data_IF_138562801104
#
_entry.id   IF_138562801104
#
_cell.length_a   1.000
_cell.length_b   1.000
_cell.length_c   1.000
_cell.angle_alpha   90.00
_cell.angle_beta   90.00
_cell.angle_gamma   90.00
#
_symmetry.space_group_name_H-M   'P 1'
#
loop_
_entity.id
_entity.type
_entity.pdbx_description
1 polymer ?
#
# COMPACT_ATOMS: atom_id res chain seq x y z
N UNK A 1 30.88 23.87 -13.55
CA UNK A 1 29.85 24.52 -13.61
C UNK A 1 29.25 24.09 -12.06
N UNK A 2 28.59 25.39 -11.24
CA UNK A 2 28.17 25.54 -10.23
C UNK A 2 27.31 24.84 -9.47
N UNK A 3 27.04 23.62 -8.52
CA UNK A 3 25.28 22.96 -8.50
C UNK A 3 24.54 24.43 -8.27
N UNK A 4 23.35 24.63 -8.68
CA UNK A 4 22.02 25.45 -8.14
C UNK A 4 21.85 25.36 -6.91
N UNK A 5 22.03 26.15 -6.12
CA UNK A 5 20.98 26.19 -4.96
C UNK A 5 19.72 25.51 -4.94
N UNK A 6 19.32 24.60 -4.15
CA UNK A 6 18.07 24.34 -3.96
C UNK A 6 17.49 25.40 -3.55
N UNK A 7 16.17 25.84 -4.56
CA UNK A 7 15.23 27.25 -4.07
C UNK A 7 14.60 26.87 -2.90
N UNK A 8 14.40 28.05 -1.61
CA UNK A 8 13.48 27.67 -0.71
C UNK A 8 12.20 27.36 -0.66
N UNK A 9 11.53 27.89 -2.30
CA UNK A 9 10.29 26.97 -2.52
C UNK A 9 10.16 25.77 -2.82
N UNK A 10 11.20 25.54 -3.41
CA UNK A 10 11.13 23.51 -3.57
C UNK A 10 11.59 22.85 -2.48
N UNK A 11 12.34 23.87 -2.12
CA UNK A 11 12.79 22.74 -0.46
C UNK A 11 11.56 22.43 0.28
N UNK A 12 10.38 23.59 0.51
CA UNK A 12 9.39 23.78 1.21
C UNK A 12 8.57 22.63 0.82
N UNK A 13 8.33 22.86 -0.85
CA UNK A 13 7.26 21.42 -1.63
C UNK A 13 8.46 19.95 -1.63
N UNK A 14 9.15 20.11 -2.08
CA UNK A 14 9.34 18.57 -1.45
C UNK A 14 9.01 18.09 0.26
N UNK A 15 9.73 18.92 0.95
CA UNK A 15 9.30 18.59 2.07
C UNK A 15 7.58 17.80 2.34
N UNK A 16 6.91 18.59 1.89
CA UNK A 16 5.24 18.63 1.71
C UNK A 16 5.14 17.09 1.20
N UNK A 17 5.61 17.08 -0.18
CA UNK A 17 5.59 15.75 -0.74
C UNK A 17 6.45 14.60 -0.22
N UNK A 18 6.83 14.97 0.28
CA UNK A 18 7.88 13.55 1.16
C UNK A 18 6.63 13.32 2.19
N UNK A 19 5.78 14.32 3.35
CA UNK A 19 5.14 13.90 4.33
C UNK A 19 4.14 13.32 3.16
N UNK A 20 3.49 13.79 2.07
CA UNK A 20 2.33 13.08 1.81
C UNK A 20 2.48 11.75 0.75
N UNK A 21 3.49 11.77 0.32
CA UNK A 21 4.18 10.05 0.31
C UNK A 21 3.79 9.36 1.07
N UNK A 22 4.62 9.30 1.79
CA UNK A 22 4.69 8.25 3.32
C UNK A 22 3.77 8.30 4.37
N UNK A 23 2.70 9.21 4.35
CA UNK A 23 1.21 9.12 4.93
C UNK A 23 0.50 7.96 3.99
N UNK A 24 1.01 7.98 2.50
CA UNK A 24 -0.42 7.42 1.29
C UNK A 24 0.37 6.06 1.48
N UNK A 25 1.81 5.74 1.64
CA UNK A 25 2.27 4.66 1.94
C UNK A 25 1.96 3.95 3.23
N UNK A 26 1.98 4.43 4.38
CA UNK A 26 1.41 4.35 5.76
C UNK A 26 0.12 3.88 5.54
N UNK A 27 -1.01 4.56 5.30
CA UNK A 27 -2.23 4.02 4.85
C UNK A 27 -2.32 2.97 4.63
N UNK A 28 -1.80 3.11 3.73
CA UNK A 28 -2.20 1.38 2.03
C UNK A 28 -1.51 0.17 3.29
N UNK A 29 -0.60 -0.02 3.64
CA UNK A 29 0.50 -0.54 4.28
C UNK A 29 -0.53 -1.10 5.40
N UNK A 30 -1.43 -0.64 5.97
CA UNK A 30 -1.80 -0.02 7.32
C UNK A 30 -3.31 -1.20 6.90
N UNK A 31 -3.78 -1.16 5.87
CA UNK A 31 -5.11 -1.67 5.19
C UNK A 31 -4.68 -3.14 4.64
N UNK A 32 -3.73 -3.11 3.84
CA UNK A 32 -2.95 -3.98 3.01
C UNK A 32 -2.13 -5.20 3.59
N UNK A 33 -1.20 -4.72 4.05
CA UNK A 33 0.54 -5.30 4.63
C UNK A 33 0.36 -4.89 6.27
N UNK A 34 -0.98 -5.62 7.01
CA UNK A 34 -0.28 -4.91 8.54
C UNK A 34 0.88 -5.27 8.78
N UNK A 35 1.83 -6.35 8.71
CA UNK A 35 3.17 -7.12 8.57
C UNK A 35 4.06 -5.85 8.42
N UNK A 36 4.03 -5.00 7.81
CA UNK A 36 4.95 -4.35 6.93
C UNK A 36 4.68 -2.72 7.45
N UNK A 37 3.87 -2.41 8.49
CA UNK A 37 3.67 -1.22 8.92
C UNK A 37 5.10 -0.97 9.84
N UNK A 38 5.47 -1.26 10.75
CA UNK A 38 6.93 -1.40 11.40
C UNK A 38 7.74 -1.53 10.68
N UNK A 39 7.70 -1.65 9.48
CA UNK A 39 9.05 -1.58 8.84
C UNK A 39 9.55 0.02 8.44
N UNK A 40 9.62 0.63 9.37
CA UNK A 40 10.39 2.34 9.05
C UNK A 40 11.58 2.24 8.09
N UNK A 41 12.62 1.15 7.90
CA UNK A 41 13.32 1.08 6.81
C UNK A 41 12.90 0.79 5.24
N UNK A 42 12.06 0.27 5.92
CA UNK A 42 10.84 0.35 4.13
C UNK A 42 10.34 1.43 3.86
N UNK A 43 9.46 2.01 4.39
CA UNK A 43 8.76 3.05 4.14
C UNK A 43 9.27 4.36 4.09
N UNK A 44 10.42 4.46 4.63
CA UNK A 44 11.21 5.75 4.49
C UNK A 44 12.13 5.17 2.99
N UNK A 45 12.83 4.21 2.79
CA UNK A 45 13.35 4.05 1.68
C UNK A 45 12.55 4.26 0.14
N UNK A 46 11.20 3.71 0.52
CA UNK A 46 10.42 3.82 -0.72
C UNK A 46 9.59 5.55 -0.61
N UNK A 47 9.13 5.81 0.35
CA UNK A 47 8.90 7.43 0.52
C UNK A 47 10.02 8.24 -0.25
N UNK A 48 11.34 8.26 0.03
CA UNK A 48 12.77 8.71 -0.52
C UNK A 48 12.33 8.07 -1.87
N UNK A 49 12.76 7.11 -2.58
CA UNK A 49 12.34 6.85 -4.06
C UNK A 49 11.23 7.63 -4.88
N UNK A 50 10.34 7.27 -4.38
CA UNK A 50 9.00 8.05 -4.45
C UNK A 50 9.15 9.45 -4.93
N UNK A 51 9.90 10.27 -3.87
CA UNK A 51 9.95 11.73 -3.94
C UNK A 51 10.95 11.92 -5.11
N UNK A 52 11.88 10.90 -5.12
CA UNK A 52 13.18 11.45 -6.13
C UNK A 52 12.78 11.24 -7.84
N UNK A 53 11.45 10.15 -7.84
CA UNK A 53 10.56 10.34 -9.12
C UNK A 53 9.60 11.23 -9.55
N UNK A 54 9.31 11.69 -8.24
CA UNK A 54 8.48 12.96 -8.88
C UNK A 54 9.22 14.02 -9.15
N UNK A 55 10.09 14.17 -8.29
CA UNK A 55 10.81 15.67 -8.61
C UNK A 55 11.51 15.51 -9.90
N UNK A 56 12.25 14.10 -10.43
CA UNK A 56 12.64 13.93 -12.00
C UNK A 56 11.86 13.91 -12.66
N UNK A 57 9.99 13.61 -12.49
CA UNK A 57 9.23 14.05 -13.48
C UNK A 57 8.86 15.08 -13.55
N UNK A 58 8.70 16.19 -12.40
CA UNK A 58 8.69 17.75 -12.62
C UNK A 58 9.54 18.55 -13.29
N UNK A 59 10.92 18.01 -12.97
CA UNK A 59 12.01 19.12 -13.53
C UNK A 59 12.41 18.18 -14.82
N UNK A 60 11.53 17.52 -15.35
CA UNK A 60 11.47 16.98 -16.82
C UNK A 60 10.46 17.59 -17.52
N UNK A 61 9.74 18.61 -16.65
CA UNK A 61 8.59 19.58 -17.40
C UNK A 61 6.73 18.60 -17.53
N UNK A 62 6.85 17.48 -16.93
CA UNK A 62 5.82 16.60 -16.36
C UNK A 62 4.91 17.57 -15.89
N UNK A 63 3.71 17.43 -16.16
CA UNK A 63 2.65 17.73 -15.39
C UNK A 63 2.35 17.38 -13.58
N UNK A 64 1.70 18.22 -12.85
CA UNK A 64 1.64 17.59 -11.65
C UNK A 64 1.33 16.53 -11.04
N UNK A 65 -0.23 15.75 -12.12
CA UNK A 65 -0.71 14.34 -11.88
C UNK A 65 0.08 13.45 -12.33
N UNK A 66 0.50 13.64 -14.05
CA UNK A 66 1.32 12.81 -14.36
C UNK A 66 2.74 12.37 -13.26
N UNK A 67 3.28 13.38 -12.98
CA UNK A 67 4.22 13.42 -11.82
C UNK A 67 4.05 12.46 -10.72
N UNK A 68 3.07 12.81 -10.37
CA UNK A 68 2.30 11.61 -9.47
C UNK A 68 2.32 10.30 -10.09
N UNK A 69 1.24 9.90 -11.09
CA UNK A 69 1.13 8.57 -11.50
C UNK A 69 2.17 7.89 -11.81
N UNK A 70 3.58 8.53 -12.25
CA UNK A 70 4.92 7.64 -11.53
C UNK A 70 5.58 7.53 -10.74
N UNK A 71 5.25 8.32 -9.95
CA UNK A 71 5.30 8.31 -8.82
C UNK A 71 5.15 7.05 -7.97
N UNK A 72 3.45 7.13 -7.48
CA UNK A 72 2.96 6.16 -7.55
C UNK A 72 3.41 4.44 -7.85
N UNK A 73 3.52 4.49 -8.98
CA UNK A 73 4.31 3.14 -9.61
C UNK A 73 5.13 2.83 -8.52
N UNK A 74 5.79 3.49 -8.38
CA UNK A 74 7.63 3.38 -7.21
C UNK A 74 6.52 3.07 -5.74
N UNK A 75 5.88 4.40 -5.04
CA UNK A 75 5.19 3.80 -4.39
C UNK A 75 4.74 2.63 -3.78
N UNK A 76 4.10 1.98 -4.99
CA UNK A 76 3.67 0.70 -5.15
C UNK A 76 4.25 -0.65 -5.43
N UNK A 77 5.27 -0.17 -6.30
CA UNK A 77 5.97 -1.53 -6.39
C UNK A 77 6.43 -2.64 -5.52
N UNK A 78 5.56 -3.93 -6.16
CA UNK A 78 5.86 -4.87 -5.26
C UNK A 78 4.71 -5.25 -3.94
N UNK A 79 3.50 -4.37 -4.19
CA UNK A 79 2.74 -4.05 -3.14
C UNK A 79 1.18 -4.32 -3.73
N UNK A 80 0.83 -4.27 -4.72
CA UNK A 80 -0.18 -4.82 -5.32
C UNK A 80 -0.80 -6.03 -4.94
N UNK A 81 -0.09 -6.78 -4.87
CA UNK A 81 -1.27 -8.16 -4.21
C UNK A 81 -0.65 -8.31 -2.74
N UNK A 82 -1.97 -8.73 -2.07
CA UNK A 82 -1.56 -9.22 -0.29
C UNK A 82 -2.55 -9.96 -0.01
N UNK A 83 -1.34 -11.16 0.53
CA UNK A 83 -1.55 -12.26 1.09
C UNK A 83 -2.98 -12.09 2.24
N UNK A 84 -2.73 -11.35 2.86
CA UNK A 84 -3.87 -10.58 3.76
C UNK A 84 -4.91 -10.24 3.11
N UNK A 85 -5.00 -9.61 2.66
CA UNK A 85 -6.71 -9.57 1.84
C UNK A 85 -7.03 -10.69 1.12
N UNK A 86 -6.55 -11.40 0.86
CA UNK A 86 -6.80 -12.66 0.13
C UNK A 86 -7.30 -13.22 1.05
N UNK A 87 -6.52 -13.70 2.14
CA UNK A 87 -7.42 -14.39 3.36
C UNK A 87 -7.85 -14.14 3.98
N UNK A 88 -8.90 -12.62 4.09
CA UNK A 88 -9.33 -11.66 4.66
C UNK A 88 -10.64 -11.91 3.46
N UNK A 89 -10.32 -11.94 2.61
CA UNK A 89 -11.46 -12.15 1.47
C UNK A 89 -12.07 -13.30 1.57
N UNK A 90 -11.15 -14.59 1.77
CA UNK A 90 -11.64 -16.23 1.81
C UNK A 90 -12.34 -16.54 2.73
N UNK A 91 -12.08 -15.80 3.88
CA UNK A 91 -12.97 -16.06 5.44
C UNK A 91 -13.90 -15.53 5.49
N UNK A 92 -13.92 -14.40 4.61
CA UNK A 92 -15.43 -13.92 4.73
C UNK A 92 -16.56 -14.20 3.45
N UNK A 93 -15.96 -14.71 2.64
CA UNK A 93 -17.05 -15.16 1.13
C UNK A 93 -17.32 -17.20 1.88
N UNK A 94 -16.62 -17.38 2.01
CA UNK A 94 -16.23 -19.22 2.32
C UNK A 94 -17.21 -18.93 3.83
N UNK A 95 -16.61 -18.47 4.88
CA UNK A 95 -17.06 -19.18 6.25
C UNK A 95 -18.10 -18.12 6.97
N UNK A 96 -18.47 -16.54 6.66
CA UNK A 96 -19.37 -15.74 7.32
C UNK A 96 -20.69 -16.23 6.69
N UNK A 97 -20.93 -17.42 5.93
CA UNK A 97 -22.47 -17.67 5.15
C UNK A 97 -22.21 -18.84 6.06
N UNK A 98 -22.34 -19.24 7.00
CA UNK A 98 -22.42 -20.81 7.39
C UNK A 98 -23.82 -21.01 6.98
N UNK A 99 -23.83 -21.83 6.13
CA UNK A 99 -24.94 -22.66 5.80
C UNK A 99 -25.24 -23.13 6.91
N UNK A 100 -26.52 -22.94 7.53
CA UNK A 100 -27.00 -23.74 8.66
C UNK A 100 -26.46 -25.48 8.49
N UNK A 101 -25.99 -25.52 9.27
CA UNK A 101 -25.77 -27.61 9.35
C UNK A 101 -27.46 -28.12 9.21
N UNK A 102 -27.75 -28.60 8.10
CA UNK A 102 -28.59 -29.39 8.93
C UNK A 102 -29.24 -30.07 9.69
N UNK A 103 -30.26 -29.67 10.71
CA UNK A 103 -30.03 -30.03 11.94
C UNK A 103 -29.89 -31.99 12.14
N UNK A 104 -28.76 -32.31 12.87
CA UNK A 104 -28.66 -33.65 12.65
C UNK A 104 -29.75 -34.56 13.21
N UNK A 105 -29.89 -35.52 11.89
CA UNK A 105 -31.13 -36.60 11.84
C UNK A 105 -30.76 -37.64 13.50
N UNK A 106 -31.31 -38.76 13.57
CA UNK A 106 -30.97 -39.00 14.67
C UNK A 106 -30.25 -40.12 14.07
N UNK A 107 -29.91 -40.66 13.01
CA UNK A 107 -29.54 -41.62 12.08
C UNK A 107 -27.77 -40.76 11.74
N UNK A 108 -27.16 -39.96 11.87
CA UNK A 108 -26.42 -39.36 11.63
C UNK A 108 -25.37 -39.65 12.74
N UNK A 109 -25.72 -39.77 13.94
CA UNK A 109 -24.98 -40.95 15.42
C UNK A 109 -25.04 -42.19 14.95
N UNK A 110 -25.15 -42.58 13.77
CA UNK A 110 -24.84 -44.33 13.44
C UNK A 110 -23.78 -43.97 12.66
N UNK A 111 -23.67 -43.24 12.07
CA UNK A 111 -22.18 -43.44 10.71
C UNK A 111 -21.20 -43.12 11.19
N UNK A 112 -20.68 -42.81 12.30
CA UNK A 112 -19.16 -42.52 12.72
C UNK A 112 -19.24 -43.63 13.68
N UNK A 113 -18.13 -44.50 13.43
CA UNK A 113 -17.52 -45.47 13.88
C UNK A 113 -16.57 -44.72 15.39
#
# INVERSE_FOLDING_TARGET
MQPLKPNKKMKTMNKKELSYFRLKLESYLSEHFPEKVEDKPFIKTRADETLTTYCDAVEKGFSYPEAESMASDVLYRDLHFSKYNTLVSVLKNEFEKGQPYPPLSPNDFLRYP
#
